data_IF_330125171339
#
_entry.id   IF_330125171339
#
_cell.length_a   1.000
_cell.length_b   1.000
_cell.length_c   1.000
_cell.angle_alpha   90.00
_cell.angle_beta   90.00
_cell.angle_gamma   90.00
#
_symmetry.space_group_name_H-M   'P 1'
#
loop_
_entity.id
_entity.type
_entity.pdbx_description
1 polymer ?
#
# COMPACT_ATOMS: atom_id res chain seq x y z
N UNK A 1 20.69 5.02 7.47
CA UNK A 1 19.04 4.91 6.88
C UNK A 1 18.50 4.82 8.04
N UNK A 2 17.16 5.16 8.73
CA UNK A 2 16.58 5.15 10.03
C UNK A 2 15.82 3.81 9.70
N UNK A 3 15.55 2.66 10.05
CA UNK A 3 14.79 1.35 9.98
C UNK A 3 13.41 2.03 9.67
N UNK A 4 12.90 1.48 8.76
CA UNK A 4 10.86 1.91 8.15
C UNK A 4 10.45 1.08 9.48
N UNK A 5 9.62 1.70 9.91
CA UNK A 5 8.73 0.97 10.91
C UNK A 5 7.58 0.61 10.13
N UNK A 6 6.72 -0.22 10.59
CA UNK A 6 5.32 -0.57 10.18
C UNK A 6 4.39 0.59 9.98
N UNK A 7 4.36 1.46 11.23
CA UNK A 7 3.72 2.61 11.17
C UNK A 7 3.89 3.47 10.46
N UNK A 8 5.10 3.86 9.81
CA UNK A 8 5.98 4.99 9.34
C UNK A 8 5.53 3.79 7.62
N UNK A 9 5.81 3.29 7.33
CA UNK A 9 5.03 2.52 6.32
C UNK A 9 3.78 2.52 6.03
N UNK A 10 3.08 2.52 7.14
CA UNK A 10 1.53 2.54 7.08
C UNK A 10 1.30 4.34 6.36
N UNK A 11 1.55 5.17 7.42
CA UNK A 11 1.51 6.54 6.72
C UNK A 11 2.09 7.16 5.67
N UNK A 12 3.44 6.34 5.18
CA UNK A 12 3.55 6.43 3.59
C UNK A 12 2.51 6.28 2.58
N UNK A 13 1.84 4.50 2.83
CA UNK A 13 0.87 3.81 2.29
C UNK A 13 -0.04 5.13 2.12
N UNK A 14 -0.83 5.70 3.47
CA UNK A 14 -1.88 6.66 3.30
C UNK A 14 -1.57 8.08 2.92
N UNK A 15 -0.33 8.44 2.46
CA UNK A 15 0.13 9.60 1.59
C UNK A 15 -0.16 9.51 0.36
N UNK A 16 0.49 8.10 -0.45
CA UNK A 16 0.48 7.83 -1.65
C UNK A 16 -1.09 7.44 -1.97
N UNK A 17 -1.75 6.76 -1.44
CA UNK A 17 -3.28 6.85 -1.62
C UNK A 17 -4.21 7.98 -1.24
N UNK A 18 -3.66 9.23 -1.45
CA UNK A 18 -4.31 10.30 -1.51
C UNK A 18 -4.23 10.95 -3.11
N UNK A 19 -3.30 10.16 -4.16
CA UNK A 19 -2.77 10.47 -5.12
C UNK A 19 -3.78 9.78 -6.76
N UNK A 20 -4.52 9.10 -5.89
CA UNK A 20 -5.24 7.54 -6.17
C UNK A 20 -6.72 8.30 -6.22
N UNK A 21 -7.83 8.22 -7.34
CA UNK A 21 -9.60 8.02 -6.79
C UNK A 21 -10.03 8.01 -6.05
N UNK A 22 -10.62 8.71 -5.18
CA UNK A 22 -11.13 8.59 -3.76
C UNK A 22 -11.74 7.01 -3.40
N UNK A 23 -12.49 6.70 -4.27
CA UNK A 23 -12.62 4.63 -3.96
C UNK A 23 -11.41 3.69 -4.00
N UNK A 24 -10.46 4.10 -4.87
CA UNK A 24 -9.41 3.22 -5.00
C UNK A 24 -8.50 3.91 -3.60
N UNK A 25 -8.28 5.26 -3.48
CA UNK A 25 -7.40 5.54 -2.55
C UNK A 25 -7.92 4.80 -1.45
N UNK A 26 -9.41 4.65 -0.96
CA UNK A 26 -9.89 4.13 0.37
C UNK A 26 -9.84 2.76 0.26
N UNK A 27 -9.81 2.24 -0.56
CA UNK A 27 -9.28 0.51 -0.50
C UNK A 27 -7.97 0.60 -0.55
N UNK A 28 -7.32 1.08 -0.68
CA UNK A 28 -5.62 1.28 -0.51
C UNK A 28 -5.47 1.26 1.06
N UNK A 29 -6.07 2.24 1.67
CA UNK A 29 -5.73 2.46 3.18
C UNK A 29 -6.42 1.32 3.79
N UNK A 30 -7.64 0.81 3.11
CA UNK A 30 -8.23 -0.24 3.86
C UNK A 30 -7.53 -1.49 4.03
N UNK A 31 -6.63 -1.65 2.56
CA UNK A 31 -6.35 -2.83 2.67
C UNK A 31 -4.75 -3.02 3.77
N UNK A 32 -4.29 -1.63 3.89
CA UNK A 32 -2.97 -1.48 4.29
C UNK A 32 -3.30 -1.62 5.99
N UNK A 33 -4.36 -1.14 6.30
CA UNK A 33 -4.71 -1.63 8.10
C UNK A 33 -5.03 -3.07 8.14
N UNK A 34 -5.98 -3.74 6.53
CA UNK A 34 -5.87 -5.08 7.57
C UNK A 34 -4.84 -5.86 7.44
N UNK A 35 -3.91 -5.54 6.63
CA UNK A 35 -2.53 -6.46 6.49
C UNK A 35 -1.57 -6.36 7.92
N UNK A 36 -1.86 -5.08 8.42
CA UNK A 36 -1.23 -5.13 9.38
C UNK A 36 -2.04 -5.50 10.86
N UNK A 37 -3.44 -5.81 10.77
CA UNK A 37 -3.81 -6.14 11.58
C UNK A 37 -3.86 -7.34 11.40
N UNK A 38 -3.93 -8.48 10.27
CA UNK A 38 -3.58 -9.42 10.30
C UNK A 38 -2.37 -10.33 10.50
N UNK A 39 -1.42 -8.94 10.54
CA UNK A 39 -0.18 -9.71 11.11
C UNK A 39 0.52 -9.52 12.54
N UNK A 40 -0.66 -8.73 13.39
CA UNK A 40 -0.30 -7.70 14.53
C UNK A 40 0.80 -8.59 15.83
N UNK A 41 0.18 -10.23 15.70
CA UNK A 41 0.78 -11.18 16.46
C UNK A 41 2.02 -11.89 16.06
N UNK A 42 2.34 -11.19 14.85
CA UNK A 42 3.46 -12.08 14.29
C UNK A 42 4.85 -11.47 15.29
N UNK A 43 5.60 -12.99 15.66
CA UNK A 43 6.12 -12.81 16.57
C UNK A 43 8.31 -13.34 15.74
N UNK A 44 8.14 -13.74 14.50
CA UNK A 44 9.16 -14.40 13.92
C UNK A 44 9.75 -13.34 13.19
N UNK A 45 11.12 -12.78 13.81
CA UNK A 45 12.08 -11.69 13.29
C UNK A 45 11.82 -12.21 11.77
N UNK A 46 12.40 -12.86 11.26
CA UNK A 46 12.92 -13.22 9.65
C UNK A 46 11.33 -12.38 8.83
N UNK A 47 10.36 -13.26 9.49
CA UNK A 47 8.66 -12.93 8.69
C UNK A 47 8.68 -11.52 8.55
N UNK A 48 8.79 -10.31 9.87
CA UNK A 48 8.41 -9.30 10.17
C UNK A 48 9.34 -8.50 9.16
N UNK A 49 10.44 -9.11 9.01
CA UNK A 49 11.75 -8.33 8.11
C UNK A 49 11.31 -8.67 6.66
N UNK A 50 10.05 -9.83 6.02
CA UNK A 50 9.77 -10.04 4.92
C UNK A 50 9.04 -9.37 4.59
N UNK A 51 7.99 -9.21 5.74
CA UNK A 51 6.37 -8.57 5.22
C UNK A 51 7.07 -6.85 5.07
N UNK A 52 8.07 -6.47 6.31
CA UNK A 52 8.13 -5.00 5.63
C UNK A 52 8.87 -4.72 5.00
N UNK A 53 9.64 -5.72 4.06
CA UNK A 53 10.46 -5.51 2.87
C UNK A 53 9.51 -5.66 1.76
N UNK A 54 8.29 -6.37 1.60
CA UNK A 54 6.96 -6.51 0.94
C UNK A 54 5.95 -5.50 0.73
N UNK A 55 5.99 -4.74 2.03
CA UNK A 55 5.22 -3.07 2.28
C UNK A 55 6.03 -1.85 1.38
N UNK A 56 7.06 -2.18 1.99
CA UNK A 56 8.16 -0.77 0.76
C UNK A 56 8.14 -1.45 -0.79
N UNK A 57 8.60 -2.58 -0.95
CA UNK A 57 7.64 -3.39 -2.57
C UNK A 57 6.63 -2.46 -3.18
N UNK A 58 5.92 -2.84 -2.29
CA UNK A 58 4.39 -2.28 -2.34
C UNK A 58 3.93 -1.36 -2.82
N UNK A 59 4.81 -0.41 -1.46
CA UNK A 59 4.30 0.67 -1.75
C UNK A 59 5.31 1.70 -3.18
N UNK A 60 6.17 1.17 -3.57
CA UNK A 60 6.84 1.75 -4.68
C UNK A 60 6.51 1.24 -6.03
N UNK A 61 5.41 0.43 -5.93
CA UNK A 61 4.53 -0.23 -6.82
C UNK A 61 3.23 0.91 -6.73
N UNK A 62 2.91 1.28 -5.88
CA UNK A 62 1.75 2.79 -5.97
C UNK A 62 2.26 3.52 -6.00
N UNK A 63 3.18 4.23 -5.76
CA UNK A 63 3.68 5.41 -6.33
C UNK A 63 3.75 5.04 -7.66
N UNK A 64 4.25 4.43 -8.45
CA UNK A 64 4.68 4.03 -9.66
C UNK A 64 3.59 4.33 -10.52
N UNK A 65 2.42 3.45 -10.09
CA UNK A 65 1.00 3.26 -10.42
C UNK A 65 0.39 5.16 -10.38
N UNK A 66 0.43 5.99 -9.11
CA UNK A 66 -0.29 6.87 -9.13
C UNK A 66 0.36 7.90 -10.02
N UNK A 67 1.67 7.82 -10.19
CA UNK A 67 2.38 8.61 -11.48
C UNK A 67 2.05 8.33 -12.96
N UNK A 68 1.33 7.28 -12.86
CA UNK A 68 1.15 6.65 -14.25
C UNK A 68 -0.14 7.12 -14.44
N UNK A 69 -0.56 8.20 -15.52
CA UNK A 69 -2.18 8.32 -15.11
C UNK A 69 -3.51 7.23 -15.86
N UNK A 70 -2.52 6.93 -17.16
CA UNK A 70 -2.95 5.64 -17.95
C UNK A 70 -3.18 4.36 -17.40
N UNK A 71 -2.25 3.98 -16.21
CA UNK A 71 -3.03 2.74 -15.58
C UNK A 71 -3.53 3.32 -14.55
N UNK A 72 -3.96 4.32 -13.49
CA UNK A 72 -4.97 4.59 -12.93
C UNK A 72 -6.37 4.47 -13.75
N UNK A 73 -6.26 5.72 -14.72
CA UNK A 73 -7.77 5.21 -15.96
C UNK A 73 -7.96 3.73 -16.21
N UNK A 74 -6.75 2.60 -16.27
CA UNK A 74 -7.12 1.49 -16.46
C UNK A 74 -7.70 0.73 -15.55
N UNK A 75 -7.20 0.92 -14.27
CA UNK A 75 -7.95 0.33 -13.48
C UNK A 75 -9.56 1.22 -12.98
N UNK A 76 -9.72 1.83 -13.26
CA UNK A 76 -10.86 2.77 -12.91
C UNK A 76 -12.14 2.14 -13.93
N UNK A 77 -12.26 1.97 -14.70
CA UNK A 77 -12.36 1.91 -15.87
C UNK A 77 -13.43 0.44 -15.39
N UNK A 78 -14.97 1.31 -15.20
CA UNK A 78 -16.13 -0.01 -15.78
C UNK A 78 -16.09 -0.65 -16.79
N UNK A 79 -16.20 -1.99 -16.55
CA UNK A 79 -16.78 -2.97 -17.92
C UNK A 79 -18.14 -1.92 -18.65
N UNK A 80 -18.39 -1.75 -19.85
CA UNK A 80 -19.23 -1.80 -20.36
C UNK A 80 -19.88 -2.98 -20.05
N UNK A 81 -21.21 -2.49 -19.56
CA UNK A 81 -22.39 -3.74 -19.26
C UNK A 81 -23.11 -4.01 -20.93
#
# INVERSE_FOLDING_TARGET
MAAQTCMGLYRDVCRVAREFPPLMGKKIRFNAREIIRLRRHEQDPVKIKAYLRQGIDDLATLRLVAQTPSLVDAMDRKPQR
#
